data_IF_054632816369
#
_entry.id   IF_054632816369
#
_cell.length_a   1.000
_cell.length_b   1.000
_cell.length_c   1.000
_cell.angle_alpha   90.00
_cell.angle_beta   90.00
_cell.angle_gamma   90.00
#
_symmetry.space_group_name_H-M   'P 1'
#
loop_
_entity.id
_entity.type
_entity.pdbx_description
1 polymer ?
#
# COMPACT_ATOMS: atom_id res chain seq x y z
N UNK A 1 -6.86 -20.37 -2.08
CA UNK A 1 -6.19 -21.52 -3.05
C UNK A 1 -5.89 -20.72 -3.84
N UNK A 2 -6.94 -19.89 -4.66
CA UNK A 2 -6.42 -19.54 -6.15
C UNK A 2 -5.59 -18.41 -6.41
N UNK A 3 -5.50 -17.12 -5.10
CA UNK A 3 -4.00 -16.52 -5.16
C UNK A 3 -2.85 -17.31 -4.67
N UNK A 4 -3.03 -18.20 -4.35
CA UNK A 4 -1.55 -19.32 -3.84
C UNK A 4 -1.43 -19.85 -5.20
N UNK A 5 -1.97 -20.71 -5.92
CA UNK A 5 -2.07 -20.66 -7.32
C UNK A 5 -1.81 -19.79 -8.67
N UNK A 6 -2.25 -18.56 -8.40
CA UNK A 6 -1.39 -17.61 -9.16
C UNK A 6 -0.24 -17.11 -8.86
N UNK A 7 0.32 -17.31 -7.55
CA UNK A 7 1.67 -16.71 -7.43
C UNK A 7 2.81 -17.65 -7.91
N UNK A 8 2.53 -19.11 -8.02
CA UNK A 8 3.29 -19.91 -8.82
C UNK A 8 3.98 -20.65 -7.19
N UNK A 9 2.92 -20.58 -6.31
CA UNK A 9 3.68 -21.48 -5.21
C UNK A 9 3.20 -23.06 -5.05
N UNK A 10 2.21 -23.51 -5.97
CA UNK A 10 1.51 -24.75 -6.04
C UNK A 10 2.60 -25.25 -6.85
N UNK A 11 2.63 -26.72 -6.42
CA UNK A 11 3.52 -27.81 -7.44
C UNK A 11 2.80 -29.15 -7.27
N UNK A 12 2.47 -29.73 -8.37
CA UNK A 12 1.96 -31.01 -8.87
C UNK A 12 2.56 -32.11 -8.97
N UNK A 13 2.69 -33.09 -8.32
CA UNK A 13 4.45 -33.96 -8.72
C UNK A 13 5.30 -33.39 -8.94
N UNK A 14 6.11 -32.45 -8.40
CA UNK A 14 7.12 -31.48 -8.96
C UNK A 14 6.50 -30.43 -10.25
N UNK A 15 5.94 -30.49 -10.49
CA UNK A 15 5.57 -29.57 -11.71
C UNK A 15 4.90 -28.24 -10.89
N UNK A 16 5.49 -27.11 -11.57
CA UNK A 16 4.46 -25.64 -10.84
C UNK A 16 3.63 -25.46 -11.94
N UNK A 17 1.79 -25.09 -11.01
CA UNK A 17 0.95 -25.11 -11.40
C UNK A 17 0.67 -23.57 -11.21
N UNK A 18 0.13 -22.92 -11.82
CA UNK A 18 0.06 -21.73 -11.91
C UNK A 18 -1.32 -21.44 -12.39
N UNK A 19 -2.62 -21.27 -13.08
CA UNK A 19 -3.29 -21.93 -13.49
C UNK A 19 -4.51 -21.98 -12.41
N UNK A 20 -5.58 -21.41 -12.11
CA UNK A 20 -7.08 -21.83 -11.67
C UNK A 20 -7.34 -22.63 -12.27
N UNK A 21 -7.90 -23.97 -11.81
CA UNK A 21 -8.66 -24.87 -12.21
C UNK A 21 -8.20 -25.47 -13.19
N UNK A 22 -6.38 -25.65 -13.37
CA UNK A 22 -5.99 -26.97 -14.37
C UNK A 22 -6.68 -27.93 -13.34
N UNK A 23 -6.97 -28.91 -14.49
CA UNK A 23 -6.96 -30.83 -13.94
C UNK A 23 -6.02 -31.99 -13.35
N UNK A 24 -6.16 -31.98 -12.34
CA UNK A 24 -5.13 -32.98 -11.53
C UNK A 24 -6.03 -34.13 -11.27
N UNK A 25 -4.50 -35.30 -10.97
CA UNK A 25 -5.46 -36.27 -10.75
C UNK A 25 -5.83 -36.43 -9.30
N UNK A 26 -6.62 -37.39 -9.22
CA UNK A 26 -7.05 -37.12 -7.36
C UNK A 26 -6.09 -37.32 -6.43
N UNK A 27 -5.04 -38.51 -6.95
CA UNK A 27 -3.50 -38.97 -6.19
C UNK A 27 -2.68 -37.72 -6.40
N UNK A 28 -2.90 -37.16 -6.85
CA UNK A 28 -1.96 -36.11 -7.30
C UNK A 28 -1.38 -35.86 -5.92
N UNK A 29 0.30 -35.79 -5.82
CA UNK A 29 0.61 -35.23 -4.39
C UNK A 29 0.62 -33.59 -4.81
N UNK A 30 -0.02 -32.81 -4.51
CA UNK A 30 0.46 -31.10 -4.32
C UNK A 30 1.32 -30.58 -3.15
N UNK A 31 1.94 -29.76 -3.43
CA UNK A 31 2.65 -29.30 -2.61
C UNK A 31 2.70 -27.51 -3.08
N UNK A 32 2.58 -26.91 -1.60
CA UNK A 32 3.13 -25.49 -1.58
C UNK A 32 4.64 -25.23 -0.53
N UNK A 33 5.28 -24.68 -1.84
CA UNK A 33 6.68 -24.13 -2.01
C UNK A 33 6.94 -22.75 -1.88
N UNK A 34 7.48 -22.36 -0.76
CA UNK A 34 7.32 -20.65 -0.47
C UNK A 34 6.98 -20.44 1.00
N UNK A 35 6.78 -19.45 0.88
CA UNK A 35 6.23 -18.53 2.14
C UNK A 35 4.32 -18.34 1.24
N UNK A 36 3.35 -18.65 2.01
CA UNK A 36 1.63 -18.12 1.72
C UNK A 36 1.70 -17.00 1.85
N UNK A 37 1.40 -15.81 1.09
CA UNK A 37 1.50 -14.66 1.10
C UNK A 37 -0.06 -14.66 2.12
N UNK A 38 -0.09 -13.81 3.20
CA UNK A 38 -0.84 -13.83 4.25
C UNK A 38 -1.81 -12.68 4.18
N UNK A 39 -1.79 -12.03 3.34
CA UNK A 39 -3.13 -11.26 2.98
C UNK A 39 -3.63 -11.71 1.36
N UNK A 40 -4.86 -10.69 1.36
CA UNK A 40 -4.93 -10.94 -0.29
C UNK A 40 -4.59 -10.80 -1.66
N UNK A 41 -3.65 -9.87 -0.82
CA UNK A 41 -2.77 -9.52 -1.99
C UNK A 41 -1.45 -8.88 -1.57
N UNK A 42 -0.40 -8.94 -2.21
CA UNK A 42 0.77 -8.29 -2.44
C UNK A 42 1.30 -7.07 -1.23
N UNK A 43 0.08 -6.34 -1.52
CA UNK A 43 -0.21 -4.97 -1.19
C UNK A 43 -0.04 -4.97 0.82
N UNK A 44 -0.78 -5.33 0.64
CA UNK A 44 -0.37 -6.02 2.55
C UNK A 44 0.84 -6.03 3.43
N UNK A 45 1.86 -6.65 2.55
CA UNK A 45 3.42 -6.61 2.97
C UNK A 45 3.47 -4.75 2.77
N UNK A 46 3.07 -4.30 2.64
CA UNK A 46 4.19 -2.83 2.69
C UNK A 46 3.63 -1.94 3.79
N UNK A 47 2.21 -2.11 3.98
CA UNK A 47 1.48 -2.24 5.20
C UNK A 47 2.28 -2.40 6.58
N UNK A 48 2.19 -4.09 6.38
CA UNK A 48 2.87 -4.54 7.55
C UNK A 48 4.73 -3.95 7.64
N UNK A 49 5.22 -4.04 6.72
CA UNK A 49 6.42 -3.30 6.90
C UNK A 49 6.32 -1.41 7.49
N UNK A 50 5.43 -0.97 7.36
CA UNK A 50 5.16 -0.06 7.95
C UNK A 50 5.09 0.08 9.22
N UNK A 51 4.22 -0.92 9.70
CA UNK A 51 4.24 -1.14 11.28
C UNK A 51 5.22 -1.95 12.11
N UNK A 52 6.10 -2.44 11.03
CA UNK A 52 7.42 -2.69 11.78
C UNK A 52 8.30 -1.61 11.97
N UNK A 53 8.07 -0.88 11.00
CA UNK A 53 9.16 0.27 11.22
C UNK A 53 8.87 1.45 12.48
N UNK A 54 7.63 1.86 12.03
CA UNK A 54 6.98 2.60 12.91
C UNK A 54 5.96 2.50 13.99
N UNK A 55 5.95 3.34 15.24
CA UNK A 55 4.86 2.64 16.44
C UNK A 55 3.89 2.82 15.99
N UNK A 56 3.21 1.84 14.77
CA UNK A 56 1.45 1.66 14.61
C UNK A 56 0.76 0.59 15.47
N UNK A 57 -0.13 1.04 16.23
CA UNK A 57 -0.90 0.08 16.66
C UNK A 57 -2.45 0.82 16.32
N UNK A 58 -3.44 -1.07 15.71
CA UNK A 58 -4.55 -0.78 15.09
C UNK A 58 -5.49 -1.52 15.61
N UNK A 59 -5.39 -1.94 17.09
CA UNK A 59 -6.40 -2.65 17.89
C UNK A 59 -7.34 -1.57 18.08
N UNK A 60 -8.59 -1.94 18.01
CA UNK A 60 -10.00 -1.06 18.27
C UNK A 60 -10.16 -0.14 17.24
N UNK A 61 -9.59 0.53 16.22
CA UNK A 61 -8.93 1.68 15.76
C UNK A 61 -10.14 1.66 14.65
N UNK A 62 -10.78 2.33 14.33
CA UNK A 62 -11.48 2.92 13.27
C UNK A 62 -10.52 3.61 12.25
N UNK A 63 -10.12 2.82 10.85
CA UNK A 63 -9.45 2.87 9.57
C UNK A 63 -10.02 3.26 8.47
N UNK A 64 -9.32 3.93 7.44
CA UNK A 64 -9.25 4.22 6.22
C UNK A 64 -8.74 3.40 5.05
N UNK A 65 -8.85 3.01 4.48
CA UNK A 65 -8.02 2.53 3.30
C UNK A 65 -8.44 3.12 2.25
N UNK A 66 -7.63 4.04 1.69
CA UNK A 66 -7.97 5.11 0.42
C UNK A 66 -6.92 4.35 -0.68
N UNK A 67 -7.92 3.70 -2.04
CA UNK A 67 -7.26 3.04 -2.91
C UNK A 67 -7.51 1.73 -2.62
N UNK A 68 -8.07 1.31 -1.81
CA UNK A 68 -8.36 -0.14 -1.57
C UNK A 68 -8.15 -1.43 -2.35
N UNK A 69 -8.15 -1.28 -3.61
CA UNK A 69 -8.48 -2.34 -4.63
C UNK A 69 -8.70 -3.89 -4.58
N UNK A 70 -8.09 -4.71 -4.24
CA UNK A 70 -8.21 -5.55 -3.86
C UNK A 70 -8.62 -6.14 -2.25
N UNK A 71 -7.60 -5.28 -1.58
CA UNK A 71 -8.14 -5.20 0.28
C UNK A 71 -6.84 -5.49 0.87
N UNK A 72 -5.75 -5.46 0.27
CA UNK A 72 -4.44 -6.31 1.16
C UNK A 72 -3.90 -5.07 2.14
N UNK A 73 -4.66 -4.02 1.84
CA UNK A 73 -4.35 -3.02 3.26
C UNK A 73 -5.40 -3.12 4.50
N UNK A 74 -6.76 -3.55 3.75
CA UNK A 74 -7.85 -3.85 4.48
C UNK A 74 -7.55 -4.98 5.14
N UNK A 75 -7.23 -5.86 4.73
CA UNK A 75 -6.48 -7.21 5.35
C UNK A 75 -5.11 -7.53 6.21
N UNK A 76 -4.32 -6.20 5.91
CA UNK A 76 -3.36 -5.99 7.12
C UNK A 76 -4.41 -5.57 8.03
N UNK A 77 -5.16 -4.52 8.45
CA UNK A 77 -5.92 -4.17 9.44
C UNK A 77 -6.93 -4.64 10.54
N UNK A 78 -7.06 -5.34 9.55
CA UNK A 78 -8.13 -5.99 10.69
C UNK A 78 -7.76 -7.56 10.84
N UNK A 79 -5.97 -8.13 10.33
CA UNK A 79 -5.68 -8.93 11.07
C UNK A 79 -5.22 -8.44 12.22
N UNK A 80 -4.69 -6.81 12.24
CA UNK A 80 -3.66 -6.30 13.49
C UNK A 80 -4.71 -5.47 14.12
N UNK A 81 -6.22 -6.04 14.16
CA UNK A 81 -7.21 -5.73 14.93
C UNK A 81 -7.83 -4.17 15.08
N UNK A 82 -8.43 -3.82 13.85
CA UNK A 82 -9.03 -2.88 13.45
C UNK A 82 -10.58 -2.90 13.96
N UNK A 83 -11.43 -2.51 14.25
CA UNK A 83 -12.67 -2.17 14.97
C UNK A 83 -12.79 -2.37 13.26
N UNK A 84 -13.31 -1.90 12.67
CA UNK A 84 -13.70 -0.72 11.20
C UNK A 84 -12.46 -0.46 10.18
N UNK A 85 -12.81 -0.76 8.81
CA UNK A 85 -12.11 -0.21 7.98
C UNK A 85 -12.90 0.40 6.69
N UNK A 86 -12.89 1.47 6.39
CA UNK A 86 -13.57 1.88 5.27
C UNK A 86 -12.51 1.87 4.01
N UNK A 87 -12.90 0.62 3.02
CA UNK A 87 -12.54 0.52 1.95
C UNK A 87 -12.65 1.73 0.46
N UNK A 88 -12.21 2.06 0.64
CA UNK A 88 -12.79 3.26 -0.64
C UNK A 88 -11.50 3.37 -1.76
N UNK A 89 -12.51 3.31 -2.93
CA UNK A 89 -11.81 2.67 -3.96
C UNK A 89 -12.13 3.03 -5.17
N UNK A 90 -11.89 4.37 -6.26
CA UNK A 90 -12.82 4.54 -7.76
C UNK A 90 -13.18 3.66 -8.67
N UNK A 91 -12.60 2.53 -8.25
CA UNK A 91 -12.93 1.14 -9.10
C UNK A 91 -13.90 0.54 -8.48
N UNK A 92 -14.48 -0.59 -9.19
CA UNK A 92 -15.68 -1.75 -8.77
C UNK A 92 -15.19 -2.97 -9.22
N UNK A 93 -15.69 -3.88 -7.87
CA UNK A 93 -15.64 -4.95 -7.65
C UNK A 93 -14.31 -5.85 -7.50
N UNK A 94 -13.57 -4.71 -7.01
CA UNK A 94 -12.04 -5.27 -7.25
C UNK A 94 -12.10 -5.85 -5.29
N UNK A 95 -12.60 -5.37 -4.78
CA UNK A 95 -12.49 -6.23 -3.45
C UNK A 95 -12.89 -7.61 -3.05
N UNK A 96 -11.43 -8.09 -2.53
CA UNK A 96 -11.97 -9.58 -2.30
C UNK A 96 -13.22 -9.82 -1.21
N UNK A 97 -13.84 -11.33 -2.08
CA UNK A 97 -15.11 -11.41 -1.08
C UNK A 97 -15.22 -11.57 -0.32
N UNK A 98 -14.29 -11.90 0.52
CA UNK A 98 -13.45 -12.46 2.05
C UNK A 98 -13.92 -11.18 2.88
N UNK A 99 -13.22 -10.15 2.45
CA UNK A 99 -13.55 -8.35 2.65
C UNK A 99 -15.08 -8.06 2.59
N UNK A 100 -14.98 -8.35 1.99
CA UNK A 100 -16.38 -7.60 1.29
C UNK A 100 -17.74 -7.96 2.58
N UNK A 101 -17.30 -9.23 2.27
CA UNK A 101 -18.41 -9.91 3.36
C UNK A 101 -18.06 -9.66 5.18
N UNK A 102 -17.13 -9.03 5.09
CA UNK A 102 -16.32 -8.88 6.87
C UNK A 102 -17.38 -7.95 7.51
N UNK A 103 -18.33 -7.74 8.28
CA UNK A 103 -19.11 -7.10 9.01
C UNK A 103 -18.49 -5.46 9.19
N UNK A 104 -17.06 -5.84 9.32
CA UNK A 104 -16.10 -4.34 10.15
C UNK A 104 -15.82 -3.74 8.64
N UNK A 105 -16.01 -4.33 7.28
CA UNK A 105 -15.35 -3.55 6.33
C UNK A 105 -16.91 -2.95 5.69
N UNK A 106 -16.27 -1.31 5.39
CA UNK A 106 -17.81 -0.75 4.64
C UNK A 106 -17.04 -0.72 3.63
N UNK A 107 -17.52 -0.88 2.43
CA UNK A 107 -17.18 -0.89 0.98
C UNK A 107 -17.76 -0.05 -0.14
N UNK A 108 -16.93 1.23 0.02
CA UNK A 108 -16.98 2.42 -0.55
C UNK A 108 -16.34 2.40 -2.32
N UNK A 109 -16.84 1.63 -2.92
CA UNK A 109 -16.48 1.52 -4.64
C UNK A 109 -17.31 2.94 -5.29
N UNK A 110 -16.51 3.19 -6.41
CA UNK A 110 -17.28 4.28 -7.55
C UNK A 110 -16.69 5.73 -6.17
N UNK A 111 -15.80 5.44 -5.82
CA UNK A 111 -15.66 6.78 -4.88
C UNK A 111 -14.30 7.48 -5.09
N UNK A 112 -14.17 8.77 -5.32
CA UNK A 112 -13.19 9.36 -5.73
C UNK A 112 -12.33 10.34 -4.27
N UNK A 113 -11.79 9.65 -3.60
CA UNK A 113 -10.80 9.95 -2.39
C UNK A 113 -10.74 11.41 -2.68
N UNK A 114 -10.79 12.27 -3.39
CA UNK A 114 -9.95 13.81 -3.21
C UNK A 114 -11.61 14.43 -2.89
N UNK A 115 -12.31 13.48 -2.91
CA UNK A 115 -14.28 13.95 -2.38
C UNK A 115 -14.47 13.59 -1.38
N UNK A 116 -14.29 13.01 -0.55
CA UNK A 116 -14.11 12.49 0.43
C UNK A 116 -14.72 13.08 1.60
N UNK A 117 -15.91 13.17 1.92
CA UNK A 117 -16.58 13.82 3.33
C UNK A 117 -17.03 12.51 4.60
N UNK A 118 -17.28 13.59 5.70
CA UNK A 118 -18.09 12.55 6.49
C UNK A 118 -19.53 12.54 6.08
N UNK A 119 -19.85 12.58 5.36
CA UNK A 119 -21.03 12.11 3.70
C UNK A 119 -21.12 10.65 4.06
N UNK A 120 -19.49 10.18 3.49
CA UNK A 120 -18.92 8.66 2.98
C UNK A 120 -18.74 8.03 4.37
N UNK A 121 -17.62 8.73 4.60
CA UNK A 121 -17.06 8.83 6.09
C UNK A 121 -17.32 8.87 7.05
N UNK A 122 -18.84 8.29 8.32
CA UNK A 122 -19.51 9.43 9.19
C UNK A 122 -18.77 9.41 10.45
N UNK A 123 -17.36 8.37 10.66
CA UNK A 123 -16.69 8.27 11.74
C UNK A 123 -15.55 8.82 11.32
N UNK A 124 -14.81 9.32 12.40
CA UNK A 124 -13.49 10.02 12.33
C UNK A 124 -12.46 8.90 12.75
N UNK A 125 -11.60 8.92 11.91
CA UNK A 125 -10.44 8.11 11.42
C UNK A 125 -9.41 7.75 12.67
N UNK A 126 -9.14 6.87 13.64
CA UNK A 126 -8.20 6.71 13.98
C UNK A 126 -6.38 6.55 13.12
N UNK A 127 -6.56 5.67 11.88
CA UNK A 127 -5.69 5.86 11.25
C UNK A 127 -6.53 5.65 9.75
N UNK A 128 -5.02 6.00 8.79
CA UNK A 128 -5.33 5.33 7.26
C UNK A 128 -4.02 5.03 6.28
N UNK A 129 -4.76 4.72 5.22
CA UNK A 129 -3.79 4.60 4.45
C UNK A 129 -3.90 4.81 3.56
N UNK A 130 -2.93 5.09 2.54
CA UNK A 130 -2.82 5.56 1.02
C UNK A 130 -1.84 4.67 0.34
N UNK A 131 -2.57 4.02 -0.57
CA UNK A 131 -2.58 3.64 -2.05
C UNK A 131 -2.88 3.67 -3.31
N UNK A 132 -2.93 4.77 -3.64
CA UNK A 132 -3.73 5.77 -5.07
C UNK A 132 -2.72 5.34 -5.99
N UNK A 133 -3.49 5.33 -7.34
CA UNK A 133 -2.72 5.43 -8.86
C UNK A 133 -3.03 5.99 -9.74
N UNK A 134 -2.47 7.05 -10.50
CA UNK A 134 -2.72 8.34 -11.32
C UNK A 134 -3.14 9.04 -11.09
N UNK A 135 -2.65 9.76 -9.56
CA UNK A 135 -3.02 10.67 -8.59
C UNK A 135 -1.87 11.21 -7.73
N UNK A 136 -1.64 12.62 -7.32
CA UNK A 136 -0.21 13.00 -6.60
C UNK A 136 -1.23 13.27 -5.10
N UNK A 137 -0.23 12.67 -4.15
CA UNK A 137 -0.98 12.80 -3.06
C UNK A 137 -0.94 14.32 -2.18
N UNK A 138 -0.89 15.22 -3.11
CA UNK A 138 -1.08 16.57 -2.81
C UNK A 138 -2.73 16.55 -3.12
N UNK A 139 -3.48 15.88 -3.98
CA UNK A 139 -4.60 16.49 -4.06
C UNK A 139 -5.56 15.04 -2.71
N UNK A 140 -5.01 14.32 -2.55
CA UNK A 140 -5.86 13.36 -1.65
C UNK A 140 -5.45 13.67 0.30
N UNK A 141 -4.30 13.92 0.66
CA UNK A 141 -4.03 14.46 2.06
C UNK A 141 -5.33 15.66 2.59
N UNK A 142 -5.61 16.81 1.87
CA UNK A 142 -6.07 17.71 2.59
C UNK A 142 -7.92 16.87 2.55
N UNK A 143 -8.10 16.07 1.74
CA UNK A 143 -9.94 15.52 2.16
C UNK A 143 -9.49 14.70 2.70
N UNK A 144 -8.31 14.13 3.13
CA UNK A 144 -8.10 12.93 4.22
C UNK A 144 -7.73 13.56 5.38
N UNK A 145 -7.43 14.88 5.60
CA UNK A 145 -7.07 15.41 6.89
C UNK A 145 -8.39 15.62 7.42
N UNK A 146 -9.61 16.48 6.83
CA UNK A 146 -10.88 16.35 7.24
C UNK A 146 -11.51 15.22 7.92
N UNK A 147 -10.72 13.98 7.87
CA UNK A 147 -11.31 12.67 8.32
C UNK A 147 -10.57 12.20 9.23
N UNK A 148 -9.66 12.49 9.57
CA UNK A 148 -8.70 11.84 10.50
C UNK A 148 -9.27 12.56 11.85
N UNK A 149 -9.34 12.07 13.28
CA UNK A 149 -8.72 12.08 14.02
C UNK A 149 -7.92 13.69 14.63
N UNK A 150 -7.71 14.71 15.58
CA UNK A 150 -6.77 14.97 16.12
C UNK A 150 -5.51 13.74 16.57
N UNK A 151 -4.52 14.30 16.11
CA UNK A 151 -3.08 13.39 16.03
C UNK A 151 -3.53 12.10 15.57
N UNK A 152 -4.65 11.67 14.88
CA UNK A 152 -4.53 10.72 13.67
C UNK A 152 -3.37 10.23 12.89
N UNK A 153 -3.30 9.05 12.57
CA UNK A 153 -2.06 8.73 12.19
C UNK A 153 -2.16 8.26 10.56
N UNK A 154 -1.43 8.70 9.53
CA UNK A 154 -1.78 7.91 7.75
C UNK A 154 -0.35 7.05 7.16
N UNK A 155 -0.05 6.01 7.10
CA UNK A 155 0.68 5.66 5.77
C UNK A 155 0.50 5.83 4.72
N UNK A 156 1.73 6.44 3.63
CA UNK A 156 0.88 7.16 2.58
C UNK A 156 2.48 6.10 1.73
N UNK A 157 1.48 5.27 0.67
CA UNK A 157 2.85 5.08 -0.50
C UNK A 157 3.04 6.45 -1.46
N UNK A 158 4.07 6.73 -1.83
CA UNK A 158 5.03 7.94 -2.67
C UNK A 158 5.15 7.06 -3.44
N UNK A 159 4.62 7.50 -5.03
CA UNK A 159 4.70 6.65 -6.27
C UNK A 159 5.77 7.91 -7.30
N UNK A 160 7.08 7.40 -7.17
CA UNK A 160 7.45 8.51 -8.09
C UNK A 160 6.98 8.50 -9.26
N UNK A 161 6.35 7.80 -9.94
CA UNK A 161 5.70 7.46 -11.49
C UNK A 161 4.52 8.40 -11.59
N UNK A 162 3.80 9.03 -10.26
CA UNK A 162 2.43 9.83 -10.08
C UNK A 162 2.68 11.25 -9.75
N UNK A 163 3.85 11.04 -9.09
CA UNK A 163 4.54 12.50 -7.97
C UNK A 163 5.42 13.26 -8.85
N UNK A 164 6.65 12.39 -9.98
CA UNK A 164 7.36 13.52 -10.26
C UNK A 164 7.04 14.29 -12.13
N UNK A 165 5.77 14.06 -12.42
CA UNK A 165 5.84 14.71 -14.09
C UNK A 165 5.95 14.35 -14.39
N UNK A 166 5.27 13.66 -15.81
CA UNK A 166 5.24 13.11 -17.10
C UNK A 166 6.49 12.68 -17.63
N UNK A 167 7.47 13.90 -17.36
CA UNK A 167 8.70 14.64 -18.40
C UNK A 167 9.87 13.49 -17.87
N UNK A 168 9.70 13.28 -16.16
CA UNK A 168 10.52 12.56 -15.84
C UNK A 168 10.49 11.05 -15.67
N UNK A 169 9.13 10.28 -16.29
CA UNK A 169 8.73 9.17 -16.53
C UNK A 169 8.89 8.45 -17.22
N UNK A 170 9.82 7.05 -17.87
CA UNK A 170 10.55 6.78 -18.83
C UNK A 170 9.30 5.90 -19.34
N UNK A 171 9.96 5.51 -20.60
CA UNK A 171 8.80 5.22 -21.63
C UNK A 171 7.89 3.73 -20.99
N UNK A 172 8.38 3.25 -20.40
CA UNK A 172 7.52 1.96 -19.55
C UNK A 172 7.00 2.38 -18.17
N UNK A 173 6.62 3.69 -18.02
CA UNK A 173 5.72 4.09 -16.85
C UNK A 173 6.97 4.26 -15.67
N UNK A 174 8.16 3.91 -15.93
CA UNK A 174 9.61 3.70 -14.29
C UNK A 174 10.11 4.95 -14.10
N UNK A 175 10.21 5.48 -13.25
CA UNK A 175 11.19 6.20 -12.57
C UNK A 175 12.47 5.89 -12.25
N UNK A 176 13.54 5.78 -12.96
CA UNK A 176 14.75 5.02 -12.20
C UNK A 176 16.07 6.01 -12.04
N UNK A 177 15.86 7.31 -12.01
CA UNK A 177 16.83 8.35 -11.79
C UNK A 177 16.50 8.53 -10.26
N UNK A 178 17.71 8.29 -9.23
CA UNK A 178 17.77 8.68 -7.89
C UNK A 178 17.76 10.18 -7.69
N UNK A 179 18.20 10.94 -8.57
CA UNK A 179 17.71 12.15 -8.26
C UNK A 179 16.40 12.60 -8.24
N UNK A 180 15.52 12.02 -9.57
CA UNK A 180 14.26 12.08 -9.42
C UNK A 180 13.08 11.72 -8.28
N UNK A 181 13.50 10.70 -7.66
CA UNK A 181 13.11 9.93 -6.22
C UNK A 181 13.32 11.17 -4.93
N UNK A 182 14.63 11.76 -4.63
CA UNK A 182 15.33 12.56 -4.22
C UNK A 182 13.96 13.87 -4.20
N UNK A 183 13.88 14.15 -5.41
CA UNK A 183 13.33 15.39 -5.47
C UNK A 183 11.54 15.38 -5.19
N UNK A 184 11.32 13.97 -5.58
CA UNK A 184 9.63 12.92 -5.24
C UNK A 184 9.15 13.54 -3.92
N UNK A 185 10.47 13.10 -2.88
CA UNK A 185 10.33 13.25 -1.23
C UNK A 185 10.40 14.31 -0.50
N UNK A 186 11.10 15.39 -1.53
CA UNK A 186 11.49 16.37 -0.98
C UNK A 186 9.85 17.54 -1.36
N UNK A 187 9.03 17.10 -2.49
CA UNK A 187 8.12 17.64 -2.22
C UNK A 187 7.07 16.68 -1.81
N UNK A 188 7.00 15.43 -1.50
CA UNK A 188 6.04 14.78 -0.25
C UNK A 188 5.95 15.80 1.27
N UNK A 189 7.12 15.95 1.30
CA UNK A 189 7.49 16.68 2.92
C UNK A 189 6.37 18.20 3.19
N UNK A 190 6.64 18.55 1.42
CA UNK A 190 6.29 19.74 1.66
C UNK A 190 4.50 19.69 1.62
N UNK A 191 4.22 19.05 0.51
CA UNK A 191 2.71 18.69 0.17
C UNK A 191 2.02 18.11 1.64
N UNK A 192 2.35 16.91 2.53
CA UNK A 192 2.38 17.00 4.15
C UNK A 192 2.05 18.28 4.89
N UNK A 193 3.26 18.90 5.02
CA UNK A 193 2.95 20.25 5.52
C UNK A 193 2.03 20.93 5.06
N UNK A 194 1.92 21.64 4.13
CA UNK A 194 0.83 21.72 3.12
C UNK A 194 -0.46 21.60 3.48
N UNK A 195 -1.04 20.39 3.82
CA UNK A 195 -2.12 19.84 4.35
C UNK A 195 -2.51 19.33 5.43
N UNK A 196 -1.49 20.14 6.59
CA UNK A 196 -1.44 19.61 8.04
C UNK A 196 -1.54 18.75 8.57
N UNK A 197 -0.16 18.11 7.93
CA UNK A 197 0.39 16.73 8.42
C UNK A 197 1.87 17.18 9.24
N UNK A 198 2.37 16.48 9.98
CA UNK A 198 3.75 16.20 10.46
C UNK A 198 4.30 15.01 10.17
N UNK A 199 5.66 14.59 8.84
CA UNK A 199 6.38 13.78 8.78
C UNK A 199 6.56 12.87 10.22
N UNK A 200 6.55 11.74 10.50
CA UNK A 200 6.92 11.19 11.49
C UNK A 200 8.32 10.14 10.97
N UNK A 201 8.28 9.53 9.67
CA UNK A 201 9.34 8.57 9.22
C UNK A 201 9.22 8.44 7.75
N UNK A 202 9.58 8.10 7.22
CA UNK A 202 10.40 7.73 5.64
C UNK A 202 10.86 5.94 5.55
N UNK A 203 10.43 5.17 4.91
CA UNK A 203 11.29 4.33 4.47
C UNK A 203 10.69 3.64 3.05
N UNK A 204 11.22 2.69 2.26
CA UNK A 204 10.88 2.10 1.33
C UNK A 204 9.82 0.93 1.25
N UNK A 205 8.89 0.90 -0.03
CA UNK A 205 8.11 -0.70 0.20
C UNK A 205 9.10 -1.58 -0.38
N UNK A 206 8.58 -3.14 0.78
CA UNK A 206 9.78 -4.06 0.98
C UNK A 206 9.05 -4.82 -0.92
N UNK A 207 8.58 -4.08 -1.51
CA UNK A 207 7.98 -4.71 -3.15
C UNK A 207 8.07 -3.80 -4.21
N UNK A 208 8.18 -3.96 -4.69
CA UNK A 208 8.38 -3.05 -6.33
C UNK A 208 6.99 -3.12 -6.46
N UNK A 209 6.50 -1.49 -7.48
CA UNK A 209 5.30 -1.65 -7.68
C UNK A 209 5.18 -2.22 -8.79
N UNK A 210 3.98 -2.46 -9.90
CA UNK A 210 3.40 -3.36 -10.76
C UNK A 210 4.34 -3.56 -12.14
N UNK A 211 4.79 -2.12 -12.40
CA UNK A 211 5.73 -2.06 -13.72
C UNK A 211 7.10 -2.08 -13.29
N UNK A 212 7.28 -2.34 -11.78
CA UNK A 212 8.94 -2.58 -11.44
C UNK A 212 9.31 -1.01 -10.40
N UNK A 213 8.53 0.05 -10.57
CA UNK A 213 8.81 1.53 -9.79
C UNK A 213 9.41 0.72 -8.57
N UNK A 214 10.35 1.71 -7.57
CA UNK A 214 10.49 1.84 -6.27
C UNK A 214 9.46 2.87 -5.81
N UNK A 215 8.31 2.41 -4.88
CA UNK A 215 7.63 2.68 -3.99
C UNK A 215 7.96 3.33 -2.63
N UNK A 216 7.83 4.23 -2.20
CA UNK A 216 8.46 4.59 -0.44
C UNK A 216 7.00 4.85 0.48
N UNK A 217 7.07 4.85 1.57
CA UNK A 217 5.87 4.60 2.62
C UNK A 217 6.45 5.95 3.67
N UNK A 218 5.57 6.99 3.55
CA UNK A 218 5.06 7.82 4.47
C UNK A 218 4.80 8.17 5.71
N UNK A 219 5.40 7.98 7.03
CA UNK A 219 4.27 7.70 8.38
C UNK A 219 4.11 8.99 8.50
N UNK A 220 2.49 9.76 8.61
CA UNK A 220 2.18 11.09 8.84
C UNK A 220 1.50 10.76 10.09
N UNK A 221 1.49 12.34 11.45
CA UNK A 221 0.41 12.59 12.06
C UNK A 221 -0.97 13.72 11.38
N UNK A 222 -1.88 14.11 11.64
CA UNK A 222 -2.57 14.90 12.01
C UNK A 222 -2.27 16.02 12.45
N UNK A 223 -1.97 17.27 11.97
CA UNK A 223 -1.67 18.37 12.73
C UNK A 223 -0.23 18.51 13.61
N UNK A 224 0.29 18.83 14.62
CA UNK A 224 1.72 19.05 15.07
C UNK A 224 2.06 18.40 15.43
N UNK A 225 3.34 18.18 15.64
CA UNK A 225 4.00 16.39 15.82
C UNK A 225 5.84 16.55 16.38
N UNK A 226 6.60 16.17 16.59
CA UNK A 226 7.33 16.21 16.27
C UNK A 226 8.22 15.43 14.92
N UNK A 227 9.08 16.54 13.84
CA UNK A 227 9.49 15.49 12.80
C UNK A 227 10.20 14.58 12.89
N UNK A 228 9.98 13.58 12.18
CA UNK A 228 11.05 12.54 12.22
C UNK A 228 11.51 12.28 10.57
N UNK A 229 12.60 12.75 10.29
CA UNK A 229 12.75 12.46 8.82
C UNK A 229 14.31 12.23 8.72
N UNK A 230 14.49 10.52 7.87
CA UNK A 230 15.68 10.05 7.70
C UNK A 230 16.92 10.89 6.34
N UNK A 231 17.96 10.70 6.57
CA UNK A 231 18.31 11.29 5.91
C UNK A 231 17.80 11.04 3.99
N UNK A 232 17.37 11.90 3.21
CA UNK A 232 16.84 11.28 1.89
C UNK A 232 17.83 10.92 1.18
N UNK A 233 18.73 11.17 0.61
CA UNK A 233 19.84 10.36 -0.01
C UNK A 233 20.34 9.27 0.22
N UNK A 234 20.65 8.97 1.49
CA UNK A 234 20.50 7.40 2.06
C UNK A 234 19.74 6.75 2.05
N UNK A 235 18.38 6.95 2.02
CA UNK A 235 16.66 6.70 2.03
C UNK A 235 17.11 5.68 0.75
N UNK A 236 17.00 6.84 0.06
CA UNK A 236 17.30 6.50 -1.87
C UNK A 236 18.10 5.76 -2.17
N UNK A 237 19.44 5.99 -2.47
CA UNK A 237 20.41 4.65 -1.96
C UNK A 237 20.46 3.74 -1.74
N UNK A 238 19.44 3.50 -0.33
CA UNK A 238 19.62 1.99 0.17
C UNK A 238 17.87 1.43 -0.59
N UNK A 239 17.76 2.28 -0.90
CA UNK A 239 15.96 1.77 -1.83
C UNK A 239 16.41 0.77 -3.28
N UNK A 240 17.23 1.52 -3.93
CA UNK A 240 17.95 1.26 -5.05
C UNK A 240 18.90 -0.22 -4.85
N UNK A 241 19.56 -0.22 -3.77
CA UNK A 241 20.81 -1.07 -3.53
C UNK A 241 19.67 -2.73 -3.39
N UNK A 242 18.70 -2.41 -2.17
CA UNK A 242 18.40 -3.64 -1.99
C UNK A 242 16.89 -4.14 -2.74
N UNK A 243 16.44 -3.21 -3.49
CA UNK A 243 15.73 -3.70 -4.82
C UNK A 243 16.34 -4.26 -5.64
N UNK A 244 17.36 -4.16 -6.05
CA UNK A 244 18.50 -4.35 -7.25
C UNK A 244 18.56 -6.18 -6.79
N UNK A 245 18.87 -6.18 -5.72
CA UNK A 245 19.31 -8.05 -5.27
C UNK A 245 18.04 -8.59 -5.64
N UNK A 246 17.19 -7.89 -5.18
CA UNK A 246 15.79 -8.92 -5.03
C UNK A 246 15.43 -9.45 -6.51
N UNK A 247 15.88 -8.71 -7.06
CA UNK A 247 15.63 -8.50 -8.52
C UNK A 247 16.07 -9.79 -10.04
N UNK A 248 17.70 -10.26 -9.17
CA UNK A 248 18.23 -10.96 -9.84
C UNK A 248 18.26 -12.47 -9.44
N UNK A 249 17.55 -12.60 -8.02
CA UNK A 249 17.17 -13.84 -7.80
C UNK A 249 16.19 -14.77 -8.38
N UNK A 250 14.97 -13.94 -9.16
CA UNK A 250 13.92 -14.54 -9.28
C UNK A 250 13.82 -14.41 -10.76
N UNK A 251 15.33 -14.49 -11.41
CA UNK A 251 15.70 -14.51 -12.93
C UNK A 251 16.38 -15.70 -13.70
N UNK A 252 16.54 -16.57 -12.64
CA UNK A 252 17.25 -18.31 -13.12
C UNK A 252 16.57 -18.97 -12.79
#
# INVERSE_FOLDING_TARGET
>A
AQATIMSGLVFVGGQRVDKPGSPVAEDAQIEIRGNVLPYVSRGGLKLEKAMRQFPITLTGAVCGDIGASTGGFTDCMLQNGAQKVYAVDVGYGQLAWKLRSDPRVVCLERTNARYLTHEQVPDELDFASVDVSFISLKLILPALRGLLKPEGHVVCLVKPQFEAGKEKVGKKGVVRDPAVHLEVLEHFLEHAKESDFTVLGLTFSPIRGPEGNIEYLGYLQAGEAQESIPDLKELVAASHQELKEHGEEHGQ
#
